data_IF_812740254902
#
_entry.id   IF_812740254902
#
_cell.length_a   1.000
_cell.length_b   1.000
_cell.length_c   1.000
_cell.angle_alpha   90.00
_cell.angle_beta   90.00
_cell.angle_gamma   90.00
#
_symmetry.space_group_name_H-M   'P 1'
#
loop_
_entity.id
_entity.type
_entity.pdbx_description
1 polymer ?
#
# COMPACT_ATOMS: atom_id res chain seq x y z
N UNK A 1 -2.92 -0.79 -4.79
CA UNK A 1 -2.51 0.83 -5.55
C UNK A 1 -2.70 1.50 -4.43
N UNK A 2 -4.68 1.94 -4.09
CA UNK A 2 -4.42 2.92 -2.89
C UNK A 2 -3.42 2.92 -1.55
N UNK A 3 -4.48 1.57 -1.15
CA UNK A 3 -3.92 1.43 0.01
C UNK A 3 -1.95 1.28 0.21
N UNK A 4 -1.51 0.71 -1.03
CA UNK A 4 0.15 0.22 -0.50
C UNK A 4 0.48 1.89 -0.79
N UNK A 5 -0.14 3.03 -1.46
CA UNK A 5 0.89 3.97 -1.65
C UNK A 5 0.36 4.68 -0.24
N UNK A 6 -0.78 4.08 0.82
CA UNK A 6 -0.93 4.99 1.96
C UNK A 6 -0.24 4.75 2.84
N UNK A 7 0.37 2.64 2.85
CA UNK A 7 1.12 2.29 3.91
C UNK A 7 2.24 2.79 4.01
N UNK A 8 2.84 2.79 2.79
CA UNK A 8 4.68 3.81 2.66
C UNK A 8 4.52 4.92 2.94
N UNK A 9 3.44 5.63 2.77
CA UNK A 9 3.38 7.33 2.78
C UNK A 9 2.73 7.94 3.71
N UNK A 10 1.79 7.33 4.55
CA UNK A 10 0.82 7.43 5.42
C UNK A 10 -0.40 8.62 5.03
N UNK A 11 -0.23 8.94 3.35
CA UNK A 11 -1.42 9.60 3.28
C UNK A 11 -1.82 9.28 1.79
N UNK A 12 -2.93 9.57 1.29
CA UNK A 12 -3.83 9.20 0.42
C UNK A 12 -3.41 10.08 -1.35
N UNK A 13 -3.06 9.04 -2.21
CA UNK A 13 -2.27 9.83 -3.66
C UNK A 13 -3.37 11.01 -4.00
N UNK A 14 -4.30 10.73 -4.27
CA UNK A 14 -6.09 11.94 -4.64
C UNK A 14 -6.15 11.87 -3.49
N UNK A 15 -7.18 13.49 -3.49
CA UNK A 15 -8.08 13.50 -2.22
C UNK A 15 -9.14 13.16 -2.67
N UNK A 16 -10.65 13.15 -1.85
CA UNK A 16 -11.75 12.75 -1.91
C UNK A 16 -12.51 12.73 -2.76
N UNK A 17 -12.38 12.56 -3.75
CA UNK A 17 -13.22 12.84 -5.56
C UNK A 17 -12.58 11.62 -6.65
N UNK A 18 -13.62 11.41 -7.12
CA UNK A 18 -12.99 10.51 -8.43
C UNK A 18 -12.55 10.98 -9.47
N UNK A 19 -12.66 12.54 -9.76
CA UNK A 19 -12.37 13.29 -10.59
C UNK A 19 -10.37 12.95 -10.41
N UNK A 20 -10.24 13.20 -9.66
CA UNK A 20 -8.53 13.41 -8.83
C UNK A 20 -8.01 11.92 -9.51
N UNK A 21 -8.88 10.94 -9.16
CA UNK A 21 -8.28 9.39 -9.41
C UNK A 21 -8.43 9.00 -10.80
N UNK A 22 -9.22 10.10 -11.73
CA UNK A 22 -8.74 9.67 -13.25
C UNK A 22 -7.74 10.64 -13.59
N UNK A 23 -7.66 12.05 -13.00
CA UNK A 23 -7.19 12.94 -14.22
C UNK A 23 -6.16 13.63 -12.84
N UNK A 24 -5.68 13.51 -12.02
CA UNK A 24 -4.45 14.03 -11.40
C UNK A 24 -3.29 13.16 -11.62
N UNK A 25 -2.21 13.82 -11.79
CA UNK A 25 -0.81 12.81 -11.69
C UNK A 25 -0.59 12.17 -10.44
N UNK A 26 0.07 10.98 -10.20
CA UNK A 26 0.68 10.20 -9.42
C UNK A 26 1.87 11.29 -9.17
N UNK A 27 2.00 11.71 -7.61
CA UNK A 27 3.16 12.25 -6.87
C UNK A 27 3.72 11.45 -6.55
N UNK A 28 5.06 11.46 -5.71
CA UNK A 28 5.93 11.27 -5.03
C UNK A 28 6.51 12.09 -3.99
N UNK A 29 7.01 12.60 -2.87
CA UNK A 29 8.01 13.01 -2.11
C UNK A 29 9.32 13.25 -2.61
N UNK A 30 9.87 14.05 -2.78
CA UNK A 30 10.87 14.40 -3.35
C UNK A 30 12.33 13.32 -3.01
N UNK A 31 12.21 12.87 -1.69
CA UNK A 31 13.01 11.90 -1.02
C UNK A 31 13.08 10.41 -2.12
N UNK A 32 11.67 9.94 -2.50
CA UNK A 32 11.59 8.94 -3.22
C UNK A 32 12.13 8.51 -4.40
N UNK A 33 12.41 9.87 -4.83
CA UNK A 33 13.27 9.73 -6.22
C UNK A 33 14.95 9.71 -6.37
N UNK A 34 15.55 9.89 -4.94
CA UNK A 34 16.77 9.68 -4.89
C UNK A 34 16.98 8.34 -4.09
N UNK A 35 16.10 7.84 -3.35
CA UNK A 35 16.14 6.44 -3.25
C UNK A 35 16.36 5.45 -3.69
N UNK A 36 17.29 4.75 -4.01
CA UNK A 36 17.44 3.29 -4.33
C UNK A 36 16.19 2.19 -3.87
N UNK A 37 16.56 2.30 -2.51
CA UNK A 37 15.56 1.79 -2.28
C UNK A 37 14.15 1.47 -2.43
N UNK A 38 13.80 2.78 -2.43
CA UNK A 38 12.48 2.85 -2.82
C UNK A 38 12.12 2.48 -4.60
N UNK A 39 12.74 2.36 -4.91
CA UNK A 39 12.58 2.21 -6.43
C UNK A 39 11.54 1.61 -7.30
N UNK A 40 11.86 0.32 -6.31
CA UNK A 40 10.98 -0.74 -6.46
C UNK A 40 9.43 -0.77 -5.94
N UNK A 41 9.59 0.32 -4.74
CA UNK A 41 7.98 0.74 -4.26
C UNK A 41 7.61 1.47 -4.66
N UNK A 42 8.12 2.46 -5.69
CA UNK A 42 7.37 3.51 -6.74
C UNK A 42 6.67 3.00 -8.18
N UNK A 43 7.86 1.85 -8.31
CA UNK A 43 7.57 1.53 -9.63
C UNK A 43 6.33 0.25 -9.88
N UNK A 44 6.12 -0.04 -8.18
CA UNK A 44 4.89 -1.22 -8.35
C UNK A 44 3.68 -0.20 -7.60
N UNK A 45 3.55 0.80 -6.95
CA UNK A 45 2.94 1.73 -7.13
C UNK A 45 2.39 2.34 -8.18
N UNK A 46 3.26 3.16 -8.91
CA UNK A 46 2.91 3.53 -10.31
C UNK A 46 2.39 2.57 -11.17
N UNK A 47 2.39 1.03 -11.09
CA UNK A 47 1.85 0.11 -11.99
C UNK A 47 0.17 -0.22 -11.91
N UNK A 48 0.42 -0.35 -10.19
CA UNK A 48 -1.12 -0.47 -10.07
C UNK A 48 -2.32 1.15 -10.20
N UNK A 49 -1.48 2.06 -10.18
CA UNK A 49 -2.36 3.39 -10.14
C UNK A 49 -2.15 3.96 -11.62
N UNK A 50 -1.74 2.73 -12.39
CA UNK A 50 -1.78 3.02 -13.98
C UNK A 50 -3.45 3.65 -14.17
N UNK A 51 -3.54 4.30 -15.07
CA UNK A 51 -4.74 5.27 -15.18
C UNK A 51 -5.44 4.42 -16.62
N UNK A 52 -4.66 4.26 -17.76
CA UNK A 52 -5.48 3.10 -18.30
C UNK A 52 -5.38 1.50 -17.89
N UNK A 53 -6.80 1.57 -17.87
CA UNK A 53 -6.90 -0.19 -16.90
C UNK A 53 -6.42 -1.46 -17.52
N UNK A 54 -6.20 -1.49 -19.12
CA UNK A 54 -5.61 -2.08 -19.56
C UNK A 54 -4.09 -2.30 -19.43
N UNK A 55 -3.14 -1.58 -19.40
CA UNK A 55 -1.69 -1.48 -18.67
C UNK A 55 -1.91 -1.51 -18.03
N UNK A 56 -2.56 -1.59 -16.72
CA UNK A 56 -2.20 -1.63 -15.26
C UNK A 56 -1.80 -3.05 -14.80
N UNK A 57 -0.80 -3.37 -14.05
CA UNK A 57 -0.46 -4.29 -13.61
C UNK A 57 -1.11 -4.89 -13.21
N UNK A 58 -1.30 -6.18 -13.30
CA UNK A 58 -2.38 -7.46 -13.21
C UNK A 58 -3.81 -7.25 -13.81
N UNK A 59 -3.69 -6.29 -14.79
CA UNK A 59 -4.80 -6.66 -15.94
C UNK A 59 -4.56 -7.28 -17.21
N UNK A 60 -3.03 -7.71 -17.59
CA UNK A 60 -2.75 -8.36 -18.66
C UNK A 60 -3.17 -10.28 -18.17
N UNK A 61 -2.80 -10.65 -19.38
CA UNK A 61 -3.37 -12.13 -19.32
C UNK A 61 -2.96 -13.11 -17.86
N UNK A 62 -1.45 -12.41 -17.59
CA UNK A 62 -0.43 -12.87 -16.38
C UNK A 62 -1.34 -12.86 -14.79
N UNK A 63 -1.88 -11.74 -15.00
CA UNK A 63 -2.59 -11.12 -13.77
C UNK A 63 -2.20 -10.97 -12.65
N UNK A 64 -2.42 -11.79 -11.59
CA UNK A 64 -1.40 -11.75 -10.87
C UNK A 64 -0.33 -12.14 -10.36
N UNK A 65 0.12 -13.18 -11.32
CA UNK A 65 1.71 -14.11 -11.69
C UNK A 65 2.27 -12.15 -11.77
N UNK A 66 1.79 -11.45 -12.51
CA UNK A 66 2.54 -10.42 -12.70
C UNK A 66 2.99 -9.72 -11.53
N UNK A 67 2.03 -9.60 -10.56
CA UNK A 67 1.59 -8.78 -9.57
C UNK A 67 2.70 -9.69 -8.46
N UNK A 68 3.09 -11.11 -8.44
CA UNK A 68 3.72 -11.77 -7.32
C UNK A 68 5.47 -11.70 -7.99
N UNK A 69 5.62 -11.42 -9.09
CA UNK A 69 7.04 -11.90 -9.53
C UNK A 69 7.59 -10.02 -9.51
N UNK A 70 6.56 -9.26 -9.36
CA UNK A 70 7.59 -7.73 -9.22
C UNK A 70 8.32 -7.63 -8.55
N UNK A 71 9.54 -7.05 -8.40
CA UNK A 71 10.82 -6.75 -7.82
C UNK A 71 10.52 -6.24 -6.05
N UNK A 72 9.29 -5.08 -5.95
CA UNK A 72 9.12 -4.95 -4.67
C UNK A 72 8.21 -5.92 -3.81
N UNK A 73 8.44 -7.50 -4.38
CA UNK A 73 8.24 -8.89 -3.08
C UNK A 73 9.09 -9.88 -3.50
N UNK A 74 9.96 -9.21 -3.72
CA UNK A 74 11.47 -10.05 -4.25
C UNK A 74 11.73 -10.65 -2.41
N UNK A 75 11.65 -12.29 -2.35
CA UNK A 75 12.39 -12.57 -1.27
C UNK A 75 10.91 -12.55 -0.29
N UNK A 76 10.02 -12.39 -0.69
CA UNK A 76 8.58 -13.24 0.30
C UNK A 76 7.86 -14.41 -0.59
N UNK A 77 7.67 -15.15 0.62
CA UNK A 77 7.81 -16.53 0.15
C UNK A 77 6.04 -16.64 -0.14
N UNK A 78 5.50 -16.78 -0.93
CA UNK A 78 3.78 -16.71 -0.94
C UNK A 78 3.43 -17.86 -0.77
N UNK A 79 3.88 -19.06 -0.40
CA UNK A 79 3.34 -20.58 0.34
C UNK A 79 3.07 -20.32 1.53
N UNK A 80 4.64 -19.98 2.20
CA UNK A 80 4.51 -19.42 3.43
C UNK A 80 3.98 -18.55 4.02
N UNK A 81 3.28 -17.47 3.32
CA UNK A 81 1.97 -16.47 2.97
C UNK A 81 1.11 -16.76 3.56
N UNK A 82 0.75 -17.51 2.65
CA UNK A 82 -0.55 -18.98 2.33
C UNK A 82 -0.54 -19.46 3.59
N UNK A 83 0.09 -20.27 4.07
CA UNK A 83 0.55 -21.03 5.56
C UNK A 83 0.50 -20.75 6.95
N UNK A 84 0.32 -18.68 7.13
CA UNK A 84 0.49 -18.43 7.97
C UNK A 84 1.86 -18.92 8.96
N UNK A 85 2.97 -18.51 8.18
CA UNK A 85 4.26 -19.21 8.98
C UNK A 85 5.13 -18.03 8.59
N UNK A 86 5.03 -16.84 8.23
CA UNK A 86 5.65 -15.45 7.85
C UNK A 86 4.63 -15.00 9.21
N UNK A 87 6.10 -14.95 10.27
CA UNK A 87 5.28 -13.63 11.44
C UNK A 87 5.18 -12.25 11.06
N UNK A 88 3.66 -11.85 11.46
CA UNK A 88 3.27 -10.94 11.15
C UNK A 88 3.96 -9.60 11.83
N UNK A 89 4.14 -8.15 11.33
CA UNK A 89 4.75 -7.52 11.33
C UNK A 89 4.08 -6.88 12.58
N UNK A 90 3.01 -6.92 13.02
CA UNK A 90 2.13 -6.18 14.19
C UNK A 90 1.13 -7.67 14.40
N UNK A 91 1.35 -7.69 16.05
CA UNK A 91 0.82 -9.03 16.82
C UNK A 91 0.02 -7.73 18.38
N UNK A 92 -1.20 -7.99 18.39
CA UNK A 92 -2.12 -7.37 19.13
C UNK A 92 -1.32 -7.80 20.42
N UNK A 93 -1.61 -7.37 21.23
CA UNK A 93 -1.07 -7.76 22.92
C UNK A 93 -2.49 -8.12 23.54
N UNK A 94 -3.88 -7.77 23.22
CA UNK A 94 -4.87 -8.31 23.75
C UNK A 94 -5.90 -8.02 22.82
N UNK A 95 -7.43 -8.35 22.87
CA UNK A 95 -8.14 -7.52 22.04
C UNK A 95 -8.27 -6.22 21.92
N UNK A 96 -8.86 -5.85 20.86
CA UNK A 96 -9.37 -4.46 20.47
C UNK A 96 -9.98 -4.41 20.14
N UNK A 97 -11.45 -3.84 20.14
CA UNK A 97 -12.26 -3.10 19.45
C UNK A 97 -12.44 -2.16 18.66
N UNK A 98 -13.32 -1.76 17.56
CA UNK A 98 -13.24 0.03 17.72
C UNK A 98 -13.94 0.81 18.14
N UNK A 99 -14.98 0.30 18.85
CA UNK A 99 -15.53 0.61 20.38
C UNK A 99 -14.49 1.36 21.68
N UNK A 100 -13.68 0.56 21.77
CA UNK A 100 -12.58 0.57 22.62
C UNK A 100 -11.11 2.08 22.48
N UNK A 101 -11.31 2.33 21.23
CA UNK A 101 -10.80 3.15 20.69
C UNK A 101 -10.88 4.96 20.75
N UNK A 102 -12.66 4.82 20.62
CA UNK A 102 -13.13 5.98 21.39
C UNK A 102 -13.12 6.57 22.02
N UNK A 103 -12.97 5.55 23.03
CA UNK A 103 -13.43 6.16 24.94
C UNK A 103 -12.08 6.66 25.28
N UNK A 104 -10.71 6.68 24.89
CA UNK A 104 -9.49 7.32 25.29
C UNK A 104 -8.72 8.88 24.94
N UNK A 105 -10.03 9.35 23.95
CA UNK A 105 -9.75 10.85 23.52
C UNK A 105 -10.19 11.99 24.51
N UNK A 106 -10.74 11.73 25.58
CA UNK A 106 -11.08 13.17 26.39
C UNK A 106 -11.53 12.65 28.46
N UNK A 107 -9.67 12.87 28.96
CA UNK A 107 -9.61 13.14 30.61
C UNK A 107 -8.26 13.74 29.83
N UNK A 108 -8.43 14.64 31.10
CA UNK A 108 -7.71 16.11 31.49
C UNK A 108 -5.97 16.17 32.29
N UNK A 109 -5.37 17.00 31.72
CA UNK A 109 -4.88 17.70 33.32
C UNK A 109 -4.49 19.00 32.50
N UNK A 110 -4.92 19.31 33.52
CA UNK A 110 -5.12 21.19 34.03
C UNK A 110 -4.92 20.80 35.75
#
# INVERSE_FOLDING_TARGET
GICLYEFVLGEFPFANNYKEVLDSPLRFPEQFYHDPQAKDTVSIIQGFLTKDPVKRLGAASDGYAAIKEHAFFQGLDWDMLLGRELKPPYLPKSETYAEDQVAGGSTMSV
#
